data_IF_889066622371
#
_entry.id   IF_889066622371
#
_cell.length_a   1.000
_cell.length_b   1.000
_cell.length_c   1.000
_cell.angle_alpha   90.00
_cell.angle_beta   90.00
_cell.angle_gamma   90.00
#
_symmetry.space_group_name_H-M   'P 1'
#
loop_
_entity.id
_entity.type
_entity.pdbx_description
1 polymer ?
#
# COMPACT_ATOMS: atom_id res chain seq x y z
N UNK A 1 21.78 -9.91 -32.26
CA UNK A 1 21.47 -10.73 -31.05
C UNK A 1 20.64 -10.93 -29.72
N UNK A 2 19.92 -11.33 -29.81
CA UNK A 2 18.88 -11.13 -28.58
C UNK A 2 19.57 -10.12 -27.11
N UNK A 3 18.08 -9.70 -26.63
CA UNK A 3 16.79 -9.91 -26.44
C UNK A 3 16.51 -8.97 -25.36
N UNK A 4 15.89 -7.84 -25.33
CA UNK A 4 15.11 -7.40 -23.94
C UNK A 4 14.68 -8.26 -23.50
N UNK A 5 15.39 -8.86 -22.00
CA UNK A 5 14.24 -9.11 -21.03
C UNK A 5 14.22 -7.82 -19.39
N UNK A 6 13.00 -7.51 -19.94
CA UNK A 6 12.04 -7.33 -19.25
C UNK A 6 11.31 -7.73 -18.62
N UNK A 7 11.78 -8.74 -17.40
CA UNK A 7 10.65 -9.04 -16.16
C UNK A 7 9.80 -7.95 -15.68
N UNK A 8 8.49 -8.01 -16.48
CA UNK A 8 7.43 -7.57 -15.49
C UNK A 8 7.18 -8.16 -14.46
N UNK A 9 7.58 -8.20 -13.59
CA UNK A 9 7.13 -9.26 -12.18
C UNK A 9 5.98 -8.10 -11.78
N UNK A 10 5.06 -8.48 -12.42
CA UNK A 10 3.59 -7.96 -11.94
C UNK A 10 3.50 -8.64 -10.30
N UNK A 11 3.24 -8.07 -9.62
CA UNK A 11 2.85 -8.89 -8.27
C UNK A 11 1.94 -9.47 -8.32
N UNK A 12 1.64 -11.05 -8.67
CA UNK A 12 0.42 -11.93 -8.44
C UNK A 12 -0.44 -11.40 -7.42
N UNK A 13 -2.14 -10.77 -8.31
CA UNK A 13 -3.36 -10.59 -7.23
C UNK A 13 -3.47 -12.02 -6.62
N UNK A 14 -3.30 -12.42 -5.67
CA UNK A 14 -4.49 -14.24 -4.94
C UNK A 14 -4.11 -13.94 -3.76
N UNK A 15 -5.44 -13.07 -3.34
CA UNK A 15 -6.17 -13.68 -1.95
C UNK A 15 -6.16 -12.94 -1.32
N UNK A 16 -7.31 -12.37 -0.50
CA UNK A 16 -7.70 -11.63 0.55
C UNK A 16 -7.02 -11.54 2.11
N UNK A 17 -5.48 -10.64 1.65
CA UNK A 17 -4.49 -10.22 2.21
C UNK A 17 -4.60 -8.73 2.40
N UNK A 18 -4.76 -7.87 3.57
CA UNK A 18 -4.37 -6.83 3.93
C UNK A 18 -2.37 -6.46 3.58
N UNK A 19 -2.48 -5.71 2.26
CA UNK A 19 -0.94 -5.39 2.47
C UNK A 19 -0.34 -3.63 2.64
N UNK A 20 0.84 -3.76 3.32
CA UNK A 20 0.93 -1.91 3.59
C UNK A 20 1.24 -1.49 2.35
N UNK A 21 0.51 -0.02 2.54
CA UNK A 21 0.52 0.84 1.08
C UNK A 21 2.37 1.16 1.00
N UNK A 22 2.82 1.31 2.02
CA UNK A 22 3.99 2.46 2.01
C UNK A 22 5.01 1.46 0.89
N UNK A 23 5.33 2.32 -0.04
CA UNK A 23 6.27 1.75 -1.25
C UNK A 23 7.72 0.86 -0.66
N UNK A 24 8.11 1.12 0.57
CA UNK A 24 9.51 0.73 1.30
C UNK A 24 9.27 -0.58 1.86
N UNK A 25 7.77 -1.01 2.27
CA UNK A 25 7.26 -1.94 3.08
C UNK A 25 6.04 -2.66 2.11
N UNK A 26 7.01 -4.21 2.52
CA UNK A 26 7.02 -5.11 2.07
C UNK A 26 5.52 -6.07 3.07
N UNK A 27 5.47 -5.72 3.95
CA UNK A 27 4.82 -6.22 4.83
C UNK A 27 3.23 -6.49 4.45
N UNK A 28 2.60 -7.78 4.68
CA UNK A 28 1.64 -8.30 4.25
C UNK A 28 0.90 -9.01 5.50
N UNK A 29 -0.30 -9.12 5.92
CA UNK A 29 -0.83 -9.78 6.96
C UNK A 29 -1.38 -11.43 6.93
N UNK A 30 -0.81 -11.68 5.06
CA UNK A 30 -0.72 -13.65 5.36
C UNK A 30 0.77 -13.94 5.74
N UNK A 31 2.08 -12.68 5.64
CA UNK A 31 2.73 -12.96 5.97
C UNK A 31 3.96 -12.97 6.85
N UNK A 32 2.86 -11.82 7.61
CA UNK A 32 3.56 -11.72 8.89
C UNK A 32 1.86 -11.01 9.63
N UNK A 33 1.27 -11.93 10.28
CA UNK A 33 0.42 -12.07 10.97
C UNK A 33 0.13 -11.15 12.24
N UNK A 34 1.47 -10.65 12.92
CA UNK A 34 1.90 -10.11 14.09
C UNK A 34 1.75 -8.52 13.88
N UNK A 35 1.51 -8.28 12.89
CA UNK A 35 1.65 -6.67 12.99
C UNK A 35 0.30 -6.45 12.44
N UNK A 36 -0.08 -4.91 13.18
CA UNK A 36 -1.18 -4.51 13.39
C UNK A 36 -1.50 -3.68 11.86
N UNK A 37 -2.85 -3.77 11.07
CA UNK A 37 -2.81 -3.34 9.82
C UNK A 37 -4.26 -1.99 9.68
N UNK A 38 -3.21 -0.84 10.02
CA UNK A 38 -4.76 0.66 10.41
C UNK A 38 -4.97 1.23 8.78
N UNK A 39 -6.11 1.24 8.83
CA UNK A 39 -6.99 1.72 6.91
C UNK A 39 -6.38 3.54 7.10
N UNK A 40 -6.63 3.97 6.08
CA UNK A 40 -6.37 4.89 5.93
C UNK A 40 -7.87 6.53 6.75
N UNK A 41 -7.53 7.20 7.60
CA UNK A 41 -8.46 8.13 7.56
C UNK A 41 -9.89 8.57 6.58
N UNK A 42 -10.85 8.75 7.60
CA UNK A 42 -11.77 9.72 6.57
C UNK A 42 -11.73 10.88 5.99
N UNK A 43 -10.67 11.82 6.93
CA UNK A 43 -10.06 13.19 6.48
C UNK A 43 -9.54 13.32 5.64
N UNK A 44 -9.71 13.18 4.24
CA UNK A 44 -8.89 14.15 3.47
C UNK A 44 -7.67 13.99 3.33
N UNK A 45 -7.19 15.71 4.51
CA UNK A 45 -6.61 16.07 4.61
C UNK A 45 -5.28 15.57 5.43
N UNK A 46 -5.96 14.36 6.10
CA UNK A 46 -5.53 13.41 7.00
C UNK A 46 -4.51 12.10 5.92
N UNK A 47 -5.95 12.05 4.80
CA UNK A 47 -5.69 10.90 3.99
C UNK A 47 -4.43 11.46 2.80
N UNK A 48 -4.31 12.86 2.73
CA UNK A 48 -2.99 13.37 1.48
C UNK A 48 -1.56 13.26 2.58
N UNK A 49 -1.81 13.62 3.79
CA UNK A 49 -0.62 13.39 4.78
C UNK A 49 0.01 12.00 4.77
N UNK A 50 -0.71 10.96 4.76
CA UNK A 50 -0.59 9.74 4.73
C UNK A 50 -0.12 9.20 3.56
N UNK A 51 -0.75 9.59 2.77
CA UNK A 51 -0.03 9.50 1.08
C UNK A 51 1.45 9.60 0.87
N UNK A 52 1.32 10.77 1.50
CA UNK A 52 3.24 11.68 1.44
C UNK A 52 4.13 11.15 2.15
N UNK A 53 3.32 10.46 3.07
CA UNK A 53 4.46 9.67 4.21
C UNK A 53 4.76 8.69 3.58
N UNK A 54 3.71 7.65 3.06
CA UNK A 54 3.67 6.30 2.56
C UNK A 54 4.52 6.37 0.79
N UNK A 55 4.89 7.70 0.61
CA UNK A 55 5.66 7.89 -1.05
C UNK A 55 4.85 7.13 -2.05
N UNK A 56 3.35 7.62 -1.82
CA UNK A 56 2.45 6.90 -2.70
C UNK A 56 1.98 8.25 -3.32
N UNK A 57 2.38 9.02 -4.34
CA UNK A 57 1.84 10.25 -5.05
C UNK A 57 0.47 9.67 -6.12
N UNK A 58 0.77 8.29 -6.27
CA UNK A 58 -0.42 7.66 -7.45
C UNK A 58 -1.63 7.40 -6.81
N UNK A 59 -1.46 7.60 -5.18
CA UNK A 59 -2.86 7.76 -4.52
C UNK A 59 -3.67 9.27 -4.62
N UNK A 60 -3.07 10.12 -4.86
CA UNK A 60 -3.58 11.61 -4.65
C UNK A 60 -4.60 11.73 -5.73
N UNK A 61 -4.38 11.32 -6.67
CA UNK A 61 -5.38 11.84 -8.16
C UNK A 61 -6.08 10.66 -8.09
N UNK A 62 -6.21 9.77 -6.88
CA UNK A 62 -7.17 8.45 -6.67
C UNK A 62 -8.73 8.87 -5.84
N UNK A 63 -9.84 8.56 -6.12
CA UNK A 63 -10.97 8.59 -5.11
C UNK A 63 -10.66 8.12 -3.38
N UNK A 64 -10.50 8.81 -2.49
CA UNK A 64 -10.57 8.42 -1.05
C UNK A 64 -11.36 7.83 -1.22
N UNK A 65 -12.04 7.50 -1.15
CA UNK A 65 -13.36 6.48 -0.97
C UNK A 65 -12.48 4.70 -1.70
N UNK A 66 -11.78 4.86 -2.55
CA UNK A 66 -11.03 3.87 -2.89
C UNK A 66 -9.87 3.34 -1.81
N UNK A 67 -9.39 4.54 -1.26
CA UNK A 67 -7.95 4.63 -0.93
C UNK A 67 -8.32 3.89 0.55
N UNK A 68 -9.45 4.56 1.20
CA UNK A 68 -9.44 4.06 3.03
C UNK A 68 -10.40 2.91 2.91
N UNK A 69 -10.83 2.60 1.79
CA UNK A 69 -11.30 0.74 1.68
C UNK A 69 -10.26 -0.33 1.74
N UNK A 70 -9.14 0.00 0.65
CA UNK A 70 -8.28 -0.62 -0.11
C UNK A 70 -6.70 -0.90 0.57
N UNK A 71 -6.36 0.33 1.15
CA UNK A 71 -5.03 0.39 1.55
C UNK A 71 -5.03 0.79 2.95
N UNK A 72 -3.89 0.00 3.43
CA UNK A 72 -3.59 0.01 4.75
C UNK A 72 -2.01 0.38 5.07
N UNK A 73 -1.88 0.88 6.68
CA UNK A 73 -0.35 1.27 6.80
C UNK A 73 0.16 0.20 7.81
N UNK A 74 1.05 -0.41 8.34
CA UNK A 74 1.04 -1.27 9.39
C UNK A 74 1.94 -0.80 10.22
N UNK A 75 1.32 -0.93 11.74
CA UNK A 75 2.12 -0.48 12.69
C UNK A 75 3.74 -0.20 12.52
N UNK A 76 4.34 -0.50 11.66
CA UNK A 76 5.71 -0.43 11.81
C UNK A 76 6.09 1.06 11.36
N UNK A 77 5.08 1.34 10.28
CA UNK A 77 5.57 2.98 9.44
C UNK A 77 3.98 3.83 10.23
N UNK A 78 3.57 3.24 11.35
CA UNK A 78 2.91 4.12 11.60
C UNK A 78 2.88 4.62 13.42
N UNK A 79 4.08 4.21 13.60
CA UNK A 79 4.83 4.41 15.36
C UNK A 79 5.88 5.49 15.09
#
# INVERSE_FOLDING_TARGET
>A
MFGVNTNMDAPKQTGGGRTCSVRSCEINSRRNPGYSFFSFPKDETRVREWIENCDRRDLLHKDLTTIWRSHYVCDLNFG
#
